data_IF_037530598865
#
_entry.id   IF_037530598865
#
_cell.length_a   1.000
_cell.length_b   1.000
_cell.length_c   1.000
_cell.angle_alpha   90.00
_cell.angle_beta   90.00
_cell.angle_gamma   90.00
#
_symmetry.space_group_name_H-M   'P 1'
#
loop_
_entity.id
_entity.type
_entity.pdbx_description
1 polymer ?
#
# COMPACT_ATOMS: atom_id res chain seq x y z
N UNK A 1 19.21 -8.51 -1.15
CA UNK A 1 19.00 -9.34 -1.95
C UNK A 1 19.04 -9.79 -3.74
N UNK A 2 19.89 -10.86 -3.35
CA UNK A 2 20.16 -11.62 -4.38
C UNK A 2 19.12 -11.87 -5.64
N UNK A 3 18.71 -10.93 -6.72
CA UNK A 3 18.43 -10.86 -7.92
C UNK A 3 18.90 -12.43 -8.34
N UNK A 4 17.88 -13.50 -8.47
CA UNK A 4 18.24 -14.65 -9.03
C UNK A 4 18.10 -14.72 -10.58
N UNK A 5 19.03 -14.36 -11.22
CA UNK A 5 19.22 -14.23 -12.28
C UNK A 5 19.20 -16.01 -12.72
N UNK A 6 18.26 -15.98 -13.07
CA UNK A 6 18.04 -17.88 -13.72
C UNK A 6 18.58 -17.25 -15.10
N UNK A 7 19.35 -17.68 -15.14
CA UNK A 7 20.18 -17.74 -16.53
C UNK A 7 19.96 -18.97 -17.08
N UNK A 8 18.47 -19.20 -17.33
CA UNK A 8 18.21 -21.16 -18.10
C UNK A 8 18.57 -20.23 -19.37
N UNK A 9 19.93 -21.09 -19.70
CA UNK A 9 20.28 -21.64 -21.61
C UNK A 9 20.07 -22.50 -21.24
N UNK A 10 18.92 -22.48 -22.28
CA UNK A 10 18.07 -24.12 -22.92
C UNK A 10 18.10 -23.77 -24.48
N UNK A 11 18.41 -24.67 -24.81
CA UNK A 11 18.25 -25.29 -26.63
C UNK A 11 16.89 -24.98 -27.46
N UNK A 12 16.95 -24.60 -28.16
CA UNK A 12 15.72 -25.22 -29.25
C UNK A 12 15.28 -25.82 -29.86
N UNK A 13 14.80 -26.47 -29.60
CA UNK A 13 13.95 -27.47 -31.50
C UNK A 13 12.43 -27.32 -31.67
N UNK A 14 12.44 -27.66 -33.17
CA UNK A 14 10.61 -27.79 -33.25
C UNK A 14 10.03 -29.03 -33.17
N UNK A 15 11.03 -29.98 -32.74
CA UNK A 15 9.99 -30.60 -32.73
C UNK A 15 11.59 -31.93 -31.59
N UNK A 16 11.46 -32.36 -29.87
CA UNK A 16 11.94 -33.23 -29.00
C UNK A 16 12.14 -34.73 -30.13
N UNK A 17 10.95 -35.15 -30.98
CA UNK A 17 11.61 -36.57 -31.78
C UNK A 17 12.51 -36.88 -33.26
N UNK A 18 13.40 -35.22 -33.44
CA UNK A 18 14.42 -35.06 -34.45
C UNK A 18 14.90 -35.98 -34.03
N UNK A 19 15.99 -36.18 -35.01
CA UNK A 19 17.36 -37.00 -34.93
C UNK A 19 18.31 -36.06 -34.73
N UNK A 20 19.36 -36.19 -33.38
CA UNK A 20 20.20 -35.74 -32.94
C UNK A 20 20.47 -35.41 -31.57
N UNK A 21 21.71 -35.45 -31.05
CA UNK A 21 21.93 -35.18 -29.44
C UNK A 21 21.32 -34.03 -28.61
N UNK A 22 21.07 -33.05 -28.85
CA UNK A 22 20.35 -32.48 -28.31
C UNK A 22 19.05 -32.17 -28.41
N UNK A 23 18.13 -32.10 -29.14
CA UNK A 23 16.47 -32.13 -29.73
C UNK A 23 16.06 -32.59 -28.41
N UNK A 24 15.93 -33.75 -27.61
CA UNK A 24 15.59 -34.33 -26.45
C UNK A 24 15.25 -33.81 -25.05
N UNK A 25 16.50 -32.89 -24.80
CA UNK A 25 16.67 -32.21 -24.17
C UNK A 25 16.59 -30.37 -24.13
N UNK A 26 16.41 -30.13 -25.28
CA UNK A 26 15.51 -28.79 -26.11
C UNK A 26 14.12 -28.82 -25.66
N UNK A 27 13.64 -27.22 -25.49
CA UNK A 27 12.51 -27.00 -25.19
C UNK A 27 11.52 -26.51 -27.07
N UNK A 28 10.43 -27.83 -26.94
CA UNK A 28 9.65 -26.98 -28.19
C UNK A 28 8.89 -25.79 -27.86
N UNK A 29 8.41 -24.69 -28.82
CA UNK A 29 8.20 -23.95 -28.80
C UNK A 29 6.78 -23.24 -27.81
N UNK A 30 6.17 -24.78 -27.72
CA UNK A 30 4.60 -24.42 -26.83
C UNK A 30 5.60 -24.39 -25.05
N UNK A 31 6.68 -24.91 -24.80
CA UNK A 31 6.99 -25.20 -23.80
C UNK A 31 8.17 -24.03 -23.49
N UNK A 32 8.49 -23.53 -24.17
CA UNK A 32 9.31 -22.09 -24.08
C UNK A 32 8.08 -21.12 -24.30
N UNK A 33 7.17 -20.86 -24.71
CA UNK A 33 6.10 -19.91 -24.49
C UNK A 33 5.51 -19.93 -23.04
N UNK A 34 5.27 -21.09 -21.97
CA UNK A 34 4.79 -21.75 -21.10
C UNK A 34 5.93 -21.08 -19.99
N UNK A 35 7.02 -21.53 -20.24
CA UNK A 35 8.33 -21.21 -19.41
C UNK A 35 8.03 -19.33 -19.04
N UNK A 36 8.45 -19.00 -20.56
CA UNK A 36 8.03 -17.29 -20.71
C UNK A 36 7.20 -16.54 -19.81
N UNK A 37 6.07 -17.41 -20.01
CA UNK A 37 4.76 -16.75 -19.04
C UNK A 37 4.69 -17.14 -17.97
N UNK A 38 5.28 -18.30 -17.01
CA UNK A 38 5.72 -18.49 -15.57
C UNK A 38 6.87 -17.08 -15.13
N UNK A 39 7.60 -16.97 -16.26
CA UNK A 39 8.44 -16.58 -15.44
C UNK A 39 8.41 -14.83 -15.28
N UNK A 40 7.49 -14.15 -15.96
CA UNK A 40 6.75 -13.03 -16.34
C UNK A 40 5.78 -12.77 -15.26
N UNK A 41 4.63 -14.07 -14.86
CA UNK A 41 3.78 -13.97 -13.92
C UNK A 41 4.49 -14.04 -12.86
N UNK A 42 5.64 -14.56 -12.43
CA UNK A 42 6.33 -14.68 -10.94
C UNK A 42 7.47 -13.32 -11.08
N UNK A 43 7.88 -12.81 -12.05
CA UNK A 43 8.16 -11.48 -11.77
C UNK A 43 7.17 -10.79 -11.08
N UNK A 44 6.09 -10.49 -12.13
CA UNK A 44 4.78 -9.90 -11.44
C UNK A 44 3.92 -10.17 -10.16
N UNK A 45 3.70 -11.10 -9.57
CA UNK A 45 4.16 -11.31 -8.28
C UNK A 45 5.64 -11.12 -6.96
N UNK A 46 6.91 -11.18 -7.24
CA UNK A 46 7.44 -10.26 -6.59
C UNK A 46 6.99 -9.31 -6.32
N UNK A 47 6.50 -8.28 -7.03
CA UNK A 47 5.67 -6.71 -6.81
C UNK A 47 7.36 -5.74 -7.10
N UNK A 48 7.29 -4.90 -5.67
CA UNK A 48 8.27 -4.24 -5.48
C UNK A 48 8.92 -4.10 -3.98
N UNK A 49 10.41 -3.93 -4.05
CA UNK A 49 10.92 -4.33 -3.11
C UNK A 49 10.65 -3.13 -2.09
N UNK A 50 10.48 -2.25 -1.85
CA UNK A 50 9.93 -0.98 -1.18
C UNK A 50 7.89 -1.08 -0.96
N UNK A 51 7.93 -0.99 0.42
CA UNK A 51 6.15 -1.06 0.49
C UNK A 51 5.71 0.28 0.11
N UNK A 52 5.17 0.19 -0.99
CA UNK A 52 4.40 1.90 -1.15
C UNK A 52 3.32 1.67 -1.20
N UNK A 53 2.29 2.86 -0.60
CA UNK A 53 0.40 2.94 -0.82
C UNK A 53 0.21 2.37 -2.15
N UNK A 54 -0.45 1.55 -2.70
CA UNK A 54 -1.44 1.54 -3.93
C UNK A 54 -2.45 2.55 -3.92
N UNK A 55 -2.45 2.65 -5.38
CA UNK A 55 -3.19 3.76 -6.01
C UNK A 55 -4.62 3.49 -5.53
N UNK A 56 -5.62 2.42 -4.96
CA UNK A 56 -6.74 1.98 -4.25
C UNK A 56 -6.62 2.31 -2.68
N UNK A 57 -5.36 1.94 -2.08
CA UNK A 57 -5.03 2.62 -0.86
C UNK A 57 -5.41 3.97 -0.41
N UNK A 58 -4.86 4.67 -1.77
CA UNK A 58 -4.56 6.36 -1.37
C UNK A 58 -5.52 7.18 -1.96
N UNK A 59 -6.87 5.71 -2.42
CA UNK A 59 -7.86 6.89 -2.14
C UNK A 59 -9.24 6.43 -1.19
N UNK A 60 -8.68 5.45 -0.30
CA UNK A 60 -9.44 5.34 0.57
C UNK A 60 -8.72 6.06 2.06
N UNK A 61 -7.22 6.33 1.57
CA UNK A 61 -6.53 7.05 3.15
C UNK A 61 -7.41 7.99 3.68
N UNK A 62 -7.36 8.65 2.68
CA UNK A 62 -8.86 10.03 3.84
C UNK A 62 -9.55 9.62 4.60
N UNK A 63 -10.36 8.41 3.57
CA UNK A 63 -11.63 7.78 4.73
C UNK A 63 -11.47 7.06 5.93
N UNK A 64 -10.92 6.55 5.86
CA UNK A 64 -10.19 5.09 6.67
C UNK A 64 -9.24 5.25 7.45
N UNK A 65 -8.72 6.45 7.33
CA UNK A 65 -7.63 7.33 8.88
C UNK A 65 -8.62 8.07 9.73
N UNK A 66 -8.55 7.64 11.11
CA UNK A 66 -8.80 9.11 11.92
C UNK A 66 -8.08 10.09 11.88
N UNK A 67 -8.91 10.93 12.88
CA UNK A 67 -8.17 12.28 13.13
C UNK A 67 -8.82 13.00 14.50
N UNK A 68 -8.11 13.49 15.00
CA UNK A 68 -9.38 14.38 16.04
C UNK A 68 -10.11 15.01 15.28
N UNK A 69 -11.34 15.10 16.36
CA UNK A 69 -12.46 15.82 16.08
C UNK A 69 -13.17 16.43 17.70
N UNK A 70 -13.99 17.00 17.36
CA UNK A 70 -14.93 17.57 18.55
C UNK A 70 -15.57 17.18 18.65
N UNK A 71 -16.10 16.84 19.97
CA UNK A 71 -17.11 15.85 20.56
C UNK A 71 -18.25 16.61 21.16
N UNK A 72 -17.78 18.19 21.30
CA UNK A 72 -18.76 18.90 22.10
C UNK A 72 -18.34 20.49 21.17
N UNK A 73 -19.57 21.32 21.00
CA UNK A 73 -19.23 22.80 20.61
C UNK A 73 -17.73 23.02 21.32
N UNK A 74 -17.03 23.75 20.69
CA UNK A 74 -15.79 24.45 21.37
C UNK A 74 -15.63 25.48 20.78
N UNK A 75 -15.38 26.52 21.44
CA UNK A 75 -15.66 27.97 21.11
C UNK A 75 -13.85 28.53 21.17
N UNK A 76 -13.97 29.45 20.35
CA UNK A 76 -12.51 29.86 20.25
C UNK A 76 -11.83 30.43 21.98
N UNK A 77 -10.84 30.49 22.21
CA UNK A 77 -9.94 30.34 23.33
C UNK A 77 -10.32 28.94 24.43
N UNK A 78 -11.43 28.17 24.19
CA UNK A 78 -11.86 27.18 25.17
C UNK A 78 -10.44 26.44 25.07
N UNK A 79 -10.10 25.50 26.18
CA UNK A 79 -9.40 24.50 26.35
C UNK A 79 -9.55 22.94 26.10
N UNK A 80 -8.58 22.31 25.09
CA UNK A 80 -9.06 20.87 24.86
C UNK A 80 -8.71 20.37 25.70
N UNK A 81 -9.94 19.57 26.04
CA UNK A 81 -9.87 18.37 27.05
C UNK A 81 -10.55 16.99 26.66
N UNK A 82 -10.05 15.99 27.80
CA UNK A 82 -11.11 14.76 27.15
C UNK A 82 -12.32 14.36 27.00
N UNK A 83 -13.08 15.46 27.43
CA UNK A 83 -14.27 15.49 26.98
C UNK A 83 -15.18 16.20 25.80
N UNK A 84 -14.42 17.63 25.17
CA UNK A 84 -14.40 18.00 23.71
C UNK A 84 -14.12 17.72 23.11
N UNK A 85 -12.91 17.05 23.17
CA UNK A 85 -12.15 15.98 22.05
C UNK A 85 -12.36 14.75 22.15
N UNK A 86 -12.11 13.69 20.60
CA UNK A 86 -12.20 12.56 20.85
C UNK A 86 -11.25 12.02 19.33
N UNK A 87 -11.22 10.62 19.31
CA UNK A 87 -10.68 10.13 17.61
C UNK A 87 -11.56 9.54 16.72
N UNK A 88 -12.17 9.93 15.75
CA UNK A 88 -13.15 9.56 14.91
C UNK A 88 -12.59 9.56 13.30
N UNK A 89 -13.49 8.57 12.60
CA UNK A 89 -13.11 9.12 10.82
C UNK A 89 -14.06 9.99 10.61
N UNK A 90 -14.11 10.92 9.29
CA UNK A 90 -12.65 10.85 8.67
C UNK A 90 -10.95 11.39 8.73
N UNK A 91 -10.32 10.95 8.60
CA UNK A 91 -9.27 11.56 8.61
C UNK A 91 -8.77 12.90 8.15
N UNK A 92 -9.76 13.73 7.87
CA UNK A 92 -9.11 14.87 7.43
C UNK A 92 -8.86 15.96 8.53
N UNK A 93 -8.23 16.08 10.17
CA UNK A 93 -7.99 16.72 11.11
C UNK A 93 -6.43 16.28 11.15
N UNK A 94 -6.05 16.62 12.48
CA UNK A 94 -4.80 16.08 12.95
C UNK A 94 -4.95 15.06 13.16
N UNK A 95 -3.35 14.38 13.36
CA UNK A 95 -3.02 12.96 13.78
C UNK A 95 -3.63 12.70 15.24
N UNK A 96 -3.98 11.69 15.31
CA UNK A 96 -4.47 10.79 16.33
C UNK A 96 -2.64 10.84 17.53
N UNK A 97 -1.76 10.76 16.92
CA UNK A 97 -0.76 11.06 17.68
C UNK A 97 -0.54 12.52 18.57
N UNK A 98 -0.95 13.22 17.73
CA UNK A 98 -1.00 14.48 18.58
C UNK A 98 -1.86 14.82 19.76
N UNK A 99 -2.75 14.08 20.03
CA UNK A 99 -4.09 13.60 20.94
C UNK A 99 -3.44 14.64 22.52
N UNK A 100 -2.41 13.88 22.99
CA UNK A 100 -1.60 14.32 24.28
C UNK A 100 -1.11 15.64 24.16
N UNK A 101 -0.78 16.36 22.77
CA UNK A 101 -0.09 17.25 22.82
C UNK A 101 -0.85 18.42 22.42
N UNK A 102 -2.87 18.35 22.39
CA UNK A 102 -3.15 19.46 22.17
C UNK A 102 -4.16 19.60 24.09
N UNK A 103 -4.17 18.35 24.40
CA UNK A 103 -4.79 18.82 25.76
C UNK A 103 -3.93 19.45 26.44
N UNK A 104 -5.45 20.54 27.09
CA UNK A 104 -4.33 21.42 27.56
C UNK A 104 -4.42 23.22 26.57
N UNK A 105 -4.31 22.10 25.73
CA UNK A 105 -4.31 23.74 24.97
C UNK A 105 -5.07 24.65 24.24
N UNK A 106 -5.11 25.95 23.86
CA UNK A 106 -6.56 26.73 23.26
C UNK A 106 -6.78 26.35 22.15
N UNK A 107 -8.51 26.29 22.29
CA UNK A 107 -9.03 26.27 20.79
C UNK A 107 -8.75 27.71 20.08
N UNK A 108 -8.21 27.33 18.65
CA UNK A 108 -7.78 29.19 18.04
C UNK A 108 -8.70 29.48 16.77
N UNK A 109 -9.78 28.60 16.98
CA UNK A 109 -11.09 28.79 16.36
C UNK A 109 -12.31 28.33 17.27
N UNK A 110 -13.13 28.54 16.49
CA UNK A 110 -14.77 27.68 17.00
C UNK A 110 -14.80 26.39 16.04
N UNK A 111 -15.36 25.27 16.68
CA UNK A 111 -15.24 23.87 16.30
C UNK A 111 -16.77 23.88 16.72
N UNK A 112 -17.32 23.33 15.88
CA UNK A 112 -18.76 22.58 16.24
C UNK A 112 -18.72 21.08 16.21
N UNK A 113 -19.50 19.82 16.89
CA UNK A 113 -19.69 18.85 17.17
C UNK A 113 -19.45 17.84 15.82
N UNK A 114 -18.09 17.26 15.50
CA UNK A 114 -18.03 16.57 14.36
C UNK A 114 -17.10 17.51 13.51
N UNK A 115 -16.44 18.57 13.69
CA UNK A 115 -15.67 19.33 12.77
C UNK A 115 -13.84 18.67 13.56
N UNK A 116 -13.59 18.28 13.05
CA UNK A 116 -12.05 18.05 12.61
C UNK A 116 -11.02 19.14 13.22
N UNK A 117 -10.22 19.04 13.72
CA UNK A 117 -9.24 19.57 14.98
C UNK A 117 -8.11 19.69 14.00
N UNK A 118 -7.76 20.64 13.34
CA UNK A 118 -6.53 20.90 12.77
C UNK A 118 -5.71 22.08 13.01
#
# INVERSE_FOLDING_TARGET
FLGVLINCLNDFTLDCSMEGPDHTASLEPQQLIDMVTAIRSSELALGAERKSVSASESINRSNVRKSIVATQDINEGDTFNELNIGIKRPGNGLSPHLYWEILGTQALKTFKVGDAIE
#
